data_IF_855439764770
#
_entry.id   IF_855439764770
#
_cell.length_a   1.000
_cell.length_b   1.000
_cell.length_c   1.000
_cell.angle_alpha   90.00
_cell.angle_beta   90.00
_cell.angle_gamma   90.00
#
_symmetry.space_group_name_H-M   'P 1'
#
loop_
_entity.id
_entity.type
_entity.pdbx_description
1 polymer ?
#
# COMPACT_ATOMS: atom_id res chain seq x y z
N UNK A 1 -30.14 -4.40 -10.94
CA UNK A 1 -29.69 -4.41 -9.81
C UNK A 1 -29.19 -6.01 -9.63
N UNK A 2 -28.96 -6.96 -10.60
CA UNK A 2 -28.12 -8.21 -10.89
C UNK A 2 -26.97 -7.91 -10.21
N UNK A 3 -25.85 -6.77 -11.22
CA UNK A 3 -24.47 -7.00 -10.81
C UNK A 3 -23.93 -6.86 -9.16
N UNK A 4 -25.00 -5.90 -8.33
CA UNK A 4 -24.83 -5.95 -7.09
C UNK A 4 -25.17 -7.13 -6.40
N UNK A 5 -26.26 -8.04 -6.88
CA UNK A 5 -25.94 -9.36 -6.25
C UNK A 5 -25.21 -10.28 -6.46
N UNK A 6 -23.98 -10.48 -7.42
CA UNK A 6 -23.38 -10.98 -8.14
C UNK A 6 -21.93 -10.42 -7.07
N UNK A 7 -21.70 -9.68 -7.04
CA UNK A 7 -20.96 -9.05 -6.30
C UNK A 7 -20.60 -9.46 -4.78
N UNK A 8 -21.94 -9.49 -4.03
CA UNK A 8 -22.34 -9.87 -2.50
C UNK A 8 -22.42 -11.40 -2.44
N UNK A 9 -22.68 -12.06 -3.51
CA UNK A 9 -22.70 -13.21 -3.69
C UNK A 9 -21.13 -14.13 -3.75
N UNK A 10 -19.91 -13.21 -4.53
CA UNK A 10 -18.28 -13.30 -4.68
C UNK A 10 -17.94 -13.19 -3.40
N UNK A 11 -18.29 -11.82 -2.68
CA UNK A 11 -17.62 -11.57 -1.78
C UNK A 11 -18.46 -12.63 0.01
N UNK A 12 -19.43 -13.24 -0.37
CA UNK A 12 -19.88 -13.96 1.04
C UNK A 12 -19.34 -15.18 0.60
N UNK A 13 -18.77 -15.79 -0.94
CA UNK A 13 -18.29 -17.40 -1.15
C UNK A 13 -16.52 -17.04 -0.94
N UNK A 14 -15.94 -15.74 -0.71
CA UNK A 14 -14.70 -15.34 -0.47
C UNK A 14 -14.55 -15.20 1.22
N UNK A 15 -15.19 -14.84 1.93
CA UNK A 15 -15.45 -14.63 3.30
C UNK A 15 -15.38 -16.25 3.25
N UNK A 16 -16.33 -16.94 3.19
CA UNK A 16 -16.73 -18.65 3.24
C UNK A 16 -15.10 -19.48 3.43
N UNK A 17 -14.71 -19.41 2.72
CA UNK A 17 -13.48 -19.77 2.27
C UNK A 17 -12.25 -19.26 2.59
N UNK A 18 -12.33 -17.78 4.06
CA UNK A 18 -11.34 -17.73 5.06
C UNK A 18 -11.96 -18.62 6.32
N UNK A 19 -13.12 -18.57 6.32
CA UNK A 19 -13.77 -19.27 7.13
C UNK A 19 -13.80 -21.04 7.31
N UNK A 20 -13.36 -21.18 6.26
CA UNK A 20 -13.10 -22.66 5.94
C UNK A 20 -11.50 -22.82 6.58
N UNK A 21 -10.60 -22.34 6.47
CA UNK A 21 -9.12 -22.13 6.56
C UNK A 21 -9.23 -21.72 8.04
N UNK A 22 -10.24 -21.39 9.08
CA UNK A 22 -9.89 -20.86 10.33
C UNK A 22 -10.49 -22.23 11.08
N UNK A 23 -10.47 -22.84 10.49
CA UNK A 23 -11.09 -24.16 11.39
C UNK A 23 -12.69 -24.33 12.31
N UNK A 24 -13.31 -23.45 11.79
CA UNK A 24 -14.29 -22.64 12.64
C UNK A 24 -15.43 -22.97 11.67
N UNK A 25 -15.60 -24.42 11.70
CA UNK A 25 -17.50 -25.09 11.42
C UNK A 25 -19.03 -23.97 11.73
N UNK A 26 -18.92 -23.67 10.76
CA UNK A 26 -20.55 -23.06 10.63
C UNK A 26 -21.68 -24.12 11.24
N UNK A 27 -21.33 -24.61 12.59
CA UNK A 27 -22.41 -25.39 12.89
C UNK A 27 -22.95 -25.16 14.47
N UNK A 28 -22.58 -24.00 15.28
CA UNK A 28 -23.69 -23.95 16.71
C UNK A 28 -24.40 -22.42 15.90
N UNK A 29 -25.57 -22.42 15.60
CA UNK A 29 -26.20 -21.84 15.41
C UNK A 29 -26.31 -20.53 16.34
N UNK A 30 -26.25 -19.14 15.66
CA UNK A 30 -26.67 -18.64 15.93
C UNK A 30 -27.98 -17.64 14.98
N UNK A 31 -29.34 -17.85 15.93
CA UNK A 31 -30.08 -17.39 15.33
C UNK A 31 -29.93 -16.19 14.60
N UNK A 32 -30.41 -15.79 13.34
CA UNK A 32 -30.81 -14.72 12.66
C UNK A 32 -31.38 -13.76 13.56
N UNK A 33 -31.03 -12.86 14.86
CA UNK A 33 -31.21 -11.85 15.25
C UNK A 33 -32.40 -11.22 14.61
N UNK A 34 -33.67 -10.77 14.47
CA UNK A 34 -34.49 -9.18 13.29
C UNK A 34 -33.68 -8.21 14.58
N UNK A 35 -33.33 -7.99 15.37
CA UNK A 35 -32.43 -6.88 16.51
C UNK A 35 -31.49 -6.56 15.87
N UNK A 36 -30.41 -7.25 15.16
CA UNK A 36 -29.28 -6.70 14.43
C UNK A 36 -29.88 -6.10 12.93
N UNK A 37 -30.52 -6.47 12.28
CA UNK A 37 -30.82 -5.57 11.18
C UNK A 37 -31.59 -4.63 11.64
N UNK A 38 -32.69 -4.39 12.26
CA UNK A 38 -32.99 -3.40 12.86
C UNK A 38 -32.18 -1.88 13.54
N UNK A 39 -31.15 -2.83 14.36
CA UNK A 39 -29.52 -1.75 14.78
C UNK A 39 -28.71 -1.46 13.24
N UNK A 40 -28.78 -2.52 12.34
CA UNK A 40 -28.11 -1.91 10.91
C UNK A 40 -29.29 -0.90 10.46
N UNK A 41 -30.63 -0.90 10.56
CA UNK A 41 -31.35 0.24 9.61
C UNK A 41 -31.29 1.42 11.01
N UNK A 42 -31.43 1.46 12.11
CA UNK A 42 -31.09 2.61 12.86
C UNK A 42 -29.85 3.40 12.90
N UNK A 43 -28.48 2.20 12.61
CA UNK A 43 -27.47 2.65 12.07
C UNK A 43 -27.19 4.03 10.87
N UNK A 44 -27.92 3.44 9.88
CA UNK A 44 -27.87 3.77 8.61
C UNK A 44 -28.61 5.17 9.02
N UNK A 45 -29.69 5.34 9.43
CA UNK A 45 -30.40 6.64 9.65
C UNK A 45 -29.77 7.76 10.82
N UNK A 46 -29.45 7.29 11.86
CA UNK A 46 -28.32 8.16 12.74
C UNK A 46 -26.72 8.41 11.80
N UNK A 47 -26.44 7.46 10.95
CA UNK A 47 -25.39 8.80 9.94
C UNK A 47 -26.08 9.47 8.84
N UNK A 48 -27.36 9.46 8.26
CA UNK A 48 -28.37 9.97 7.78
C UNK A 48 -28.60 11.31 8.77
N UNK A 49 -29.36 10.96 9.74
CA UNK A 49 -29.53 12.29 10.57
C UNK A 49 -28.43 13.35 11.45
N UNK A 50 -27.14 12.72 11.44
CA UNK A 50 -26.19 13.33 11.82
C UNK A 50 -25.49 13.98 10.43
N UNK A 51 -25.50 15.65 10.59
CA UNK A 51 -25.03 15.70 9.34
C UNK A 51 -23.48 15.73 9.19
N UNK A 52 -23.30 15.35 9.28
CA UNK A 52 -21.31 15.32 8.98
C UNK A 52 -21.49 15.75 7.77
N UNK A 53 -20.95 17.14 8.37
CA UNK A 53 -20.47 18.10 6.63
C UNK A 53 -19.45 17.38 6.16
N UNK A 54 -19.64 16.73 4.67
CA UNK A 54 -18.07 16.45 3.96
C UNK A 54 -17.67 17.65 3.74
N UNK A 55 -16.78 18.31 4.55
CA UNK A 55 -16.20 19.36 3.53
C UNK A 55 -15.55 18.78 2.33
N UNK A 56 -15.98 19.12 1.13
CA UNK A 56 -15.57 18.94 -0.09
C UNK A 56 -14.09 19.17 -0.04
N UNK A 57 -13.33 18.32 -0.12
CA UNK A 57 -11.76 18.73 -0.90
C UNK A 57 -12.27 19.44 -2.05
N UNK A 58 -11.52 20.74 -2.18
CA UNK A 58 -12.17 21.76 -2.98
C UNK A 58 -12.04 21.84 -4.17
N UNK A 59 -12.92 21.82 -5.05
CA UNK A 59 -12.77 21.62 -6.67
C UNK A 59 -11.51 23.09 -7.12
N UNK A 60 -11.22 23.81 -6.67
CA UNK A 60 -10.27 24.95 -6.39
C UNK A 60 -8.88 24.33 -6.82
N UNK A 61 -8.48 23.42 -6.33
CA UNK A 61 -6.96 22.75 -6.77
C UNK A 61 -6.86 21.89 -7.79
N UNK A 62 -8.14 21.27 -8.30
CA UNK A 62 -7.97 20.87 -9.91
C UNK A 62 -7.69 21.70 -10.89
N UNK A 63 -8.42 22.83 -10.54
CA UNK A 63 -8.11 23.73 -11.69
C UNK A 63 -6.79 24.76 -11.82
N UNK A 64 -6.33 24.62 -11.14
CA UNK A 64 -4.87 25.36 -10.99
C UNK A 64 -3.73 24.36 -11.37
N UNK A 65 -3.80 22.91 -11.56
CA UNK A 65 -3.44 21.74 -11.54
C UNK A 65 -3.27 21.78 -13.40
N UNK A 66 -4.17 22.51 -14.11
CA UNK A 66 -4.35 21.89 -16.00
C UNK A 66 -3.05 22.90 -16.27
N UNK A 67 -2.79 24.12 -15.56
CA UNK A 67 -1.97 25.03 -16.12
C UNK A 67 -0.42 25.51 -16.37
N UNK A 68 0.47 24.33 -16.17
CA UNK A 68 1.50 24.02 -15.65
C UNK A 68 2.22 23.44 -16.01
N UNK A 69 2.68 22.03 -16.71
CA UNK A 69 2.92 21.06 -17.43
C UNK A 69 2.77 21.17 -18.85
N UNK A 70 3.71 22.16 -19.58
CA UNK A 70 4.16 22.91 -20.97
C UNK A 70 5.45 23.05 -21.17
N UNK A 71 6.65 22.29 -20.24
CA UNK A 71 7.97 22.35 -20.31
C UNK A 71 8.11 21.56 -21.45
N UNK A 72 9.11 21.87 -22.53
CA UNK A 72 9.35 20.91 -23.43
C UNK A 72 10.31 20.11 -23.80
N UNK A 73 10.80 18.86 -23.91
CA UNK A 73 12.09 18.30 -23.61
C UNK A 73 12.99 18.64 -23.58
N UNK A 74 13.18 20.00 -24.74
CA UNK A 74 14.33 20.59 -24.68
C UNK A 74 15.01 21.40 -23.84
N UNK A 75 14.08 22.17 -22.76
CA UNK A 75 14.18 22.74 -21.69
C UNK A 75 15.21 21.96 -20.54
N UNK A 76 15.04 20.67 -20.34
CA UNK A 76 15.13 19.41 -19.85
C UNK A 76 16.93 19.11 -19.99
N UNK A 77 16.81 19.21 -20.90
CA UNK A 77 18.29 18.52 -22.07
C UNK A 77 19.39 19.55 -21.82
N UNK A 78 18.80 21.06 -21.93
CA UNK A 78 19.25 22.28 -22.07
C UNK A 78 20.41 22.60 -20.24
N UNK A 79 18.98 22.08 -19.41
CA UNK A 79 19.67 21.57 -17.61
C UNK A 79 20.55 21.29 -17.15
N UNK A 80 20.70 19.82 -18.04
CA UNK A 80 21.11 19.05 -17.63
C UNK A 80 22.72 19.58 -17.74
N UNK A 81 23.30 20.27 -18.71
CA UNK A 81 24.66 20.46 -19.76
C UNK A 81 25.31 21.59 -18.48
N UNK A 82 24.64 22.02 -17.56
CA UNK A 82 25.53 23.08 -16.71
C UNK A 82 26.01 23.12 -15.39
N UNK A 83 27.13 23.26 -15.21
CA UNK A 83 27.40 23.02 -13.46
C UNK A 83 26.63 23.72 -12.74
N UNK A 84 26.20 23.12 -11.33
CA UNK A 84 25.64 23.54 -10.07
C UNK A 84 24.29 24.53 -10.31
N UNK A 85 23.35 23.72 -10.90
CA UNK A 85 21.78 24.24 -10.80
C UNK A 85 20.97 23.47 -9.69
N UNK A 86 20.88 23.61 -8.61
CA UNK A 86 20.27 22.85 -7.79
C UNK A 86 18.61 22.77 -8.85
N UNK A 87 18.05 21.68 -9.21
CA UNK A 87 16.82 21.43 -10.02
C UNK A 87 16.20 21.74 -9.10
N UNK A 88 15.03 22.64 -9.25
CA UNK A 88 14.19 22.52 -8.22
C UNK A 88 12.97 21.72 -8.02
N UNK A 89 12.48 20.92 -7.01
CA UNK A 89 12.23 19.72 -6.77
C UNK A 89 10.61 20.03 -7.19
N UNK A 90 9.85 19.68 -8.55
CA UNK A 90 8.63 19.61 -8.87
C UNK A 90 7.76 18.87 -8.09
N UNK A 91 6.56 19.73 -7.78
CA UNK A 91 5.82 18.69 -6.82
C UNK A 91 4.86 17.78 -7.84
N UNK A 92 5.00 16.71 -7.13
CA UNK A 92 3.97 15.40 -7.34
C UNK A 92 3.02 16.51 -5.41
N UNK A 93 2.82 17.52 -5.26
CA UNK A 93 2.35 18.69 -4.41
C UNK A 93 3.30 19.10 -3.83
N UNK A 94 2.85 20.44 -3.93
CA UNK A 94 3.75 21.94 -3.34
C UNK A 94 3.92 21.64 -1.69
N UNK A 95 4.22 20.07 -1.56
CA UNK A 95 4.44 20.45 -0.04
C UNK A 95 5.88 20.14 0.49
N UNK A 96 6.76 20.70 -0.10
CA UNK A 96 8.40 20.45 0.28
C UNK A 96 9.04 21.66 -0.30
N UNK A 97 9.73 22.44 0.33
CA UNK A 97 10.69 23.58 -0.19
C UNK A 97 11.27 22.94 -0.68
N UNK A 98 11.90 23.68 -1.92
CA UNK A 98 13.34 22.88 -2.83
C UNK A 98 14.39 22.85 -1.81
N UNK A 99 14.42 23.73 -0.99
CA UNK A 99 15.79 24.17 -0.36
C UNK A 99 15.81 22.81 0.81
N UNK A 100 14.74 22.20 1.22
CA UNK A 100 15.27 20.91 1.62
C UNK A 100 14.77 20.15 1.44
N UNK A 101 14.68 19.86 -0.23
CA UNK A 101 14.68 18.47 -0.47
C UNK A 101 15.51 17.17 -0.34
N UNK A 102 16.83 17.93 -1.02
CA UNK A 102 18.38 16.97 -0.88
C UNK A 102 18.22 16.37 1.15
N UNK A 103 18.28 17.31 1.90
CA UNK A 103 18.10 16.46 3.31
C UNK A 103 17.30 15.79 3.51
N UNK A 104 15.90 16.17 2.97
CA UNK A 104 14.51 15.22 3.26
C UNK A 104 15.00 13.83 2.16
N UNK A 105 15.41 13.59 1.14
CA UNK A 105 15.79 12.61 0.58
C UNK A 105 17.35 11.79 1.44
N UNK A 106 18.08 12.61 1.99
CA UNK A 106 19.07 11.70 2.23
C UNK A 106 18.57 11.36 3.99
N UNK A 107 17.43 12.11 4.35
CA UNK A 107 17.27 11.53 5.63
C UNK A 107 16.37 10.13 5.82
N UNK A 108 15.52 10.59 4.40
CA UNK A 108 14.52 9.21 4.09
C UNK A 108 15.77 8.17 3.97
N UNK A 109 16.21 8.03 3.07
CA UNK A 109 17.44 6.85 2.55
C UNK A 109 17.80 6.60 3.53
N UNK A 110 18.36 7.18 4.86
CA UNK A 110 18.79 6.39 5.75
C UNK A 110 17.78 6.03 6.93
N UNK A 111 16.96 6.34 7.11
CA UNK A 111 15.61 5.73 7.32
C UNK A 111 15.37 4.40 6.91
N UNK A 112 15.22 4.44 5.46
CA UNK A 112 15.42 3.11 5.30
C UNK A 112 16.15 1.77 5.16
N UNK A 113 17.24 2.45 5.17
CA UNK A 113 18.61 1.76 5.89
C UNK A 113 18.32 1.21 7.32
N UNK A 114 18.16 2.32 8.28
CA UNK A 114 18.06 1.90 9.14
C UNK A 114 16.99 1.26 9.82
N UNK A 115 15.87 0.77 9.29
CA UNK A 115 14.54 0.06 9.50
C UNK A 115 14.22 -0.61 8.29
N UNK A 116 15.13 -1.18 7.68
CA UNK A 116 15.33 -2.23 6.30
C UNK A 116 15.00 -3.83 7.33
N UNK A 117 14.07 -4.51 6.33
CA UNK A 117 13.59 -5.44 6.94
C UNK A 117 14.38 -6.90 5.89
N UNK A 118 14.58 -7.77 6.81
CA UNK A 118 15.75 -8.91 6.81
C UNK A 118 15.20 -9.90 5.93
N UNK A 119 15.71 -9.82 4.71
CA UNK A 119 14.85 -11.01 3.24
C UNK A 119 14.84 -12.69 4.52
N UNK A 120 13.83 -12.79 3.93
CA UNK A 120 13.17 -14.26 4.67
C UNK A 120 12.89 -14.33 5.84
N UNK A 121 12.26 -12.92 6.65
CA UNK A 121 12.19 -13.24 8.21
C UNK A 121 10.86 -13.57 8.80
N UNK A 122 10.08 -14.61 7.88
CA UNK A 122 9.57 -15.62 8.39
C UNK A 122 9.55 -16.71 8.15
N UNK A 123 10.57 -16.87 7.17
CA UNK A 123 11.49 -17.53 6.36
C UNK A 123 12.17 -19.07 7.01
N UNK A 124 12.08 -18.78 8.42
CA UNK A 124 12.80 -19.66 9.59
C UNK A 124 11.94 -20.43 10.28
N UNK A 125 11.13 -21.85 8.81
CA UNK A 125 10.36 -22.39 9.20
C UNK A 125 10.46 -22.97 11.12
N UNK A 126 11.02 -23.24 11.44
CA UNK A 126 11.53 -23.79 12.79
C UNK A 126 11.09 -22.71 14.29
N UNK A 127 11.13 -21.59 13.85
CA UNK A 127 11.23 -20.43 14.69
C UNK A 127 9.48 -19.57 14.62
N UNK A 128 9.30 -19.73 13.94
CA UNK A 128 7.73 -19.14 14.02
C UNK A 128 6.90 -19.34 14.37
N UNK A 129 6.80 -20.88 14.74
CA UNK A 129 5.49 -21.08 15.36
C UNK A 129 4.29 -21.41 13.99
N UNK A 130 4.52 -21.89 13.22
CA UNK A 130 4.25 -22.32 12.08
C UNK A 130 3.74 -20.87 10.75
N UNK A 131 4.32 -19.82 11.37
CA UNK A 131 3.51 -18.70 10.24
C UNK A 131 4.39 -18.91 9.44
N UNK A 132 4.05 -18.52 7.88
CA UNK A 132 4.66 -18.17 7.03
C UNK A 132 4.40 -17.12 6.03
N UNK A 133 5.36 -16.34 4.87
CA UNK A 133 5.03 -15.17 4.24
C UNK A 133 3.33 -15.42 3.30
N UNK A 134 2.38 -16.33 3.33
CA UNK A 134 1.40 -16.46 2.58
C UNK A 134 0.29 -16.19 3.88
N UNK A 135 0.43 -16.22 5.19
CA UNK A 135 -0.47 -15.91 5.91
C UNK A 135 -0.23 -14.31 6.01
N UNK A 136 0.97 -13.81 5.93
CA UNK A 136 0.81 -12.29 6.12
C UNK A 136 0.44 -11.74 4.68
N UNK A 137 0.79 -12.34 3.39
CA UNK A 137 -0.06 -11.36 2.54
C UNK A 137 -1.31 -11.67 2.37
N UNK A 138 -2.06 -12.46 3.03
CA UNK A 138 -3.50 -12.62 3.23
C UNK A 138 -3.88 -11.87 4.29
N UNK A 139 -3.15 -11.39 5.15
CA UNK A 139 -3.75 -10.41 6.68
C UNK A 139 -3.25 -8.83 5.87
N UNK A 140 -2.38 -8.92 5.09
CA UNK A 140 -1.99 -7.83 4.20
C UNK A 140 -3.33 -7.46 3.25
N UNK A 141 -3.80 -8.01 2.25
CA UNK A 141 -5.22 -8.13 1.27
C UNK A 141 -6.19 -7.55 2.79
N UNK A 142 -6.54 -8.29 3.42
CA UNK A 142 -7.81 -7.75 4.09
C UNK A 142 -7.33 -6.40 4.46
N UNK A 143 -6.26 -6.19 5.21
CA UNK A 143 -5.76 -4.81 5.94
C UNK A 143 -6.00 -3.93 4.50
N UNK A 144 -5.96 -3.84 3.17
CA UNK A 144 -6.06 -3.20 2.19
C UNK A 144 -7.67 -3.13 1.53
N UNK A 145 -8.38 -4.33 2.21
CA UNK A 145 -10.09 -4.26 2.26
C UNK A 145 -10.44 -2.87 3.53
N UNK A 146 -9.70 -2.85 4.32
CA UNK A 146 -10.13 -1.57 5.55
C UNK A 146 -9.90 -0.16 5.12
N UNK A 147 -8.93 -0.37 3.85
CA UNK A 147 -8.38 1.14 3.61
C UNK A 147 -9.92 1.91 2.51
N UNK A 148 -10.93 1.27 2.28
CA UNK A 148 -11.71 1.89 1.56
C UNK A 148 -13.49 1.64 2.51
N UNK A 149 -13.23 1.03 3.69
CA UNK A 149 -14.13 1.08 5.02
C UNK A 149 -14.23 1.91 5.77
N UNK A 150 -12.57 2.52 6.06
CA UNK A 150 -12.10 3.69 7.07
C UNK A 150 -11.84 4.60 5.85
N UNK A 151 -11.93 4.83 5.24
CA UNK A 151 -11.70 5.75 3.93
C UNK A 151 -9.85 6.12 4.19
N UNK A 152 -9.07 5.70 4.40
CA UNK A 152 -7.78 5.73 4.81
C UNK A 152 -6.62 6.04 3.89
N UNK A 153 -5.73 6.55 3.83
CA UNK A 153 -4.68 7.36 3.04
C UNK A 153 -4.08 6.07 2.71
N UNK A 154 -3.19 6.06 1.38
CA UNK A 154 -2.27 5.02 1.36
C UNK A 154 -0.91 5.32 1.95
N UNK A 155 -0.65 6.03 2.19
CA UNK A 155 0.51 6.69 3.68
C UNK A 155 0.07 5.48 4.72
N UNK A 156 -1.13 5.81 5.59
CA UNK A 156 -1.65 5.21 6.57
C UNK A 156 -1.95 3.38 6.36
N UNK A 157 -1.86 2.75 5.26
CA UNK A 157 -1.63 1.79 5.19
C UNK A 157 0.11 1.64 4.62
N UNK A 158 0.91 2.15 4.23
CA UNK A 158 1.92 1.53 4.33
C UNK A 158 3.09 1.47 5.13
N UNK A 159 2.41 2.48 6.56
CA UNK A 159 2.24 2.32 7.83
C UNK A 159 2.21 1.07 8.76
N UNK A 160 0.99 1.20 8.32
CA UNK A 160 0.42 0.09 9.13
C UNK A 160 1.01 -1.47 9.27
N UNK A 161 1.46 -1.75 7.72
CA UNK A 161 2.03 -3.19 6.69
C UNK A 161 3.93 -2.97 7.14
N UNK A 162 3.94 -1.84 6.97
CA UNK A 162 5.61 -1.36 7.83
C UNK A 162 5.39 -1.73 9.50
N UNK A 163 4.53 -1.65 10.08
CA UNK A 163 4.82 -1.72 11.28
C UNK A 163 4.39 -3.06 11.89
N UNK A 164 3.58 -3.98 11.23
CA UNK A 164 3.20 -4.79 10.74
C UNK A 164 4.22 -5.90 10.58
N UNK A 165 5.10 -5.77 9.50
CA UNK A 165 6.10 -6.12 9.21
C UNK A 165 7.47 -6.66 10.30
N UNK A 166 7.63 -5.24 11.12
CA UNK A 166 8.95 -5.08 12.18
C UNK A 166 7.89 -5.49 13.43
N UNK A 167 7.07 -6.01 13.42
CA UNK A 167 6.33 -6.45 15.01
C UNK A 167 6.76 -7.75 14.59
N UNK A 168 6.41 -8.60 13.40
CA UNK A 168 6.55 -10.16 12.72
C UNK A 168 8.08 -10.35 12.88
N UNK A 169 9.21 -9.39 12.36
CA UNK A 169 10.25 -9.99 12.21
C UNK A 169 10.99 -10.54 13.93
N UNK A 170 9.87 -8.81 14.81
CA UNK A 170 10.74 -9.13 16.45
C UNK A 170 10.11 -10.24 17.62
N UNK A 171 8.64 -10.62 16.74
CA UNK A 171 7.42 -11.36 17.41
C UNK A 171 7.41 -12.85 17.13
N UNK A 172 8.02 -13.27 16.11
CA UNK A 172 7.09 -14.34 15.42
C UNK A 172 7.73 -15.63 16.08
N UNK A 173 8.26 -15.59 17.78
CA UNK A 173 8.55 -17.08 18.02
C UNK A 173 7.55 -17.08 19.25
N UNK A 174 7.17 -15.57 19.57
CA UNK A 174 6.10 -15.78 20.94
C UNK A 174 4.01 -15.64 19.93
N UNK A 175 4.65 -15.36 19.12
CA UNK A 175 2.90 -15.14 18.06
C UNK A 175 2.57 -16.44 17.75
N UNK A 176 1.08 -16.69 17.97
CA UNK A 176 0.49 -17.78 17.00
C UNK A 176 -0.25 -17.62 16.18
N UNK A 177 -0.65 -18.36 15.39
CA UNK A 177 -1.71 -17.99 13.76
C UNK A 177 -3.03 -17.19 14.36
N UNK A 178 -3.25 -17.19 15.17
CA UNK A 178 -4.68 -16.95 16.15
C UNK A 178 -4.35 -15.64 16.47
N UNK A 179 -3.14 -14.73 16.78
CA UNK A 179 -2.64 -13.57 17.28
C UNK A 179 -2.46 -12.97 15.96
N UNK A 180 -2.18 -13.42 14.56
CA UNK A 180 -1.90 -12.61 13.73
C UNK A 180 -2.60 -11.65 13.34
N UNK A 181 -3.82 -11.70 13.31
CA UNK A 181 -4.62 -10.51 13.04
C UNK A 181 -4.90 -9.76 13.82
N UNK A 182 -5.07 -9.91 15.21
CA UNK A 182 -4.90 -9.38 15.97
C UNK A 182 -3.38 -8.23 16.19
N UNK A 183 -2.07 -8.37 15.30
CA UNK A 183 -1.30 -7.96 15.31
C UNK A 183 -1.60 -6.56 13.98
N UNK A 184 -2.14 -7.46 13.05
CA UNK A 184 -2.49 -6.29 11.99
C UNK A 184 -3.62 -5.47 12.21
N UNK A 185 -4.45 -5.89 13.45
CA UNK A 185 -5.80 -4.97 14.09
C UNK A 185 -4.79 -4.06 14.64
N UNK A 186 -3.73 -3.84 15.42
CA UNK A 186 -3.09 -2.95 15.80
C UNK A 186 -2.14 -2.42 15.07
N UNK A 187 -1.24 -2.96 14.42
CA UNK A 187 -0.36 -2.43 13.84
C UNK A 187 -1.27 -1.43 12.88
N UNK A 188 -2.62 -1.51 12.07
CA UNK A 188 -3.27 -0.23 11.85
C UNK A 188 -3.77 0.44 12.31
N UNK A 189 -4.04 0.07 13.78
CA UNK A 189 -4.58 1.19 14.61
C UNK A 189 -3.19 2.25 15.14
N UNK A 190 -2.29 1.98 15.15
CA UNK A 190 -0.97 2.56 15.48
C UNK A 190 -0.93 3.60 14.31
N UNK A 191 -1.08 3.11 12.92
CA UNK A 191 -0.58 4.13 11.82
C UNK A 191 -2.35 5.05 11.74
N UNK A 192 -3.13 4.73 11.83
CA UNK A 192 -4.36 5.64 11.81
C UNK A 192 -4.22 6.87 12.91
N UNK A 193 -3.45 6.28 14.48
CA UNK A 193 -3.65 7.36 15.39
C UNK A 193 -2.33 7.79 15.13
N UNK A 194 -1.35 7.91 14.22
CA UNK A 194 0.49 8.29 13.12
C UNK A 194 -0.52 9.28 12.30
N UNK A 195 -1.23 8.88 11.30
CA UNK A 195 -0.98 9.64 10.03
C UNK A 195 -2.81 10.41 9.56
N UNK A 196 -3.62 9.86 10.60
CA UNK A 196 -5.21 9.76 10.12
C UNK A 196 -5.50 11.12 11.23
N UNK A 197 -5.87 12.23 10.62
CA UNK A 197 -6.69 13.30 11.32
C UNK A 197 -7.86 12.83 11.89
N UNK A 198 -8.56 12.13 11.71
CA UNK A 198 -9.64 11.35 12.41
C UNK A 198 -9.70 9.68 12.27
N UNK A 199 -9.15 9.81 13.61
CA UNK A 199 -8.78 7.97 13.85
C UNK A 199 -10.22 7.29 13.94
N UNK A 200 -10.44 6.26 13.82
CA UNK A 200 -11.52 5.12 13.73
C UNK A 200 -11.37 5.12 15.52
N UNK A 201 -12.46 4.80 15.94
CA UNK A 201 -12.54 4.00 17.25
C UNK A 201 -12.40 3.10 17.32
N UNK A 202 -11.62 2.49 18.41
CA UNK A 202 -11.44 0.82 18.79
C UNK A 202 -12.60 -0.10 18.56
N UNK A 203 -13.83 0.67 18.75
CA UNK A 203 -14.72 -0.40 18.76
C UNK A 203 -15.19 -0.52 16.82
N UNK A 204 -14.76 0.10 16.65
CA UNK A 204 -14.87 -0.18 14.73
C UNK A 204 -14.00 -0.76 14.72
N UNK A 205 -12.67 -1.36 15.35
CA UNK A 205 -11.47 -2.36 15.00
C UNK A 205 -12.31 -3.62 15.19
N UNK A 206 -12.59 -3.50 16.71
CA UNK A 206 -13.36 -4.71 17.48
C UNK A 206 -14.77 -5.11 16.38
N UNK A 207 -15.25 -4.43 15.33
CA UNK A 207 -16.07 -4.80 14.71
C UNK A 207 -15.84 -5.33 13.87
N UNK A 208 -14.71 -5.27 12.98
CA UNK A 208 -13.90 -5.54 11.66
C UNK A 208 -13.27 -6.42 12.33
N UNK A 209 -13.28 -6.87 13.16
CA UNK A 209 -12.36 -8.37 13.36
C UNK A 209 -13.57 -9.35 13.52
N UNK A 210 -14.58 -8.44 13.44
CA UNK A 210 -16.70 -9.60 13.72
C UNK A 210 -16.02 -10.11 15.19
N UNK A 211 -15.69 -9.09 15.96
CA UNK A 211 -15.40 -9.37 17.46
C UNK A 211 -14.81 -10.58 17.78
N UNK A 212 -14.46 -11.50 17.01
CA UNK A 212 -12.94 -12.29 17.55
C UNK A 212 -12.13 -11.64 18.93
N UNK A 213 -11.51 -9.92 18.50
CA UNK A 213 -10.76 -9.48 19.54
C UNK A 213 -12.13 -8.53 20.21
N UNK A 214 -11.91 -8.02 21.66
CA UNK A 214 -12.35 -7.26 22.65
C UNK A 214 -11.11 -5.93 22.28
N UNK A 215 -11.86 -5.02 22.19
CA UNK A 215 -11.17 -3.70 22.30
C UNK A 215 -10.00 -4.03 23.20
N UNK A 216 -9.83 -3.92 24.78
CA UNK A 216 -9.06 -4.21 25.93
C UNK A 216 -7.59 -5.24 24.88
N UNK A 217 -7.96 -6.54 24.48
CA UNK A 217 -7.12 -7.55 23.69
C UNK A 217 -6.43 -6.34 22.25
N UNK A 218 -7.02 -5.61 21.86
CA UNK A 218 -6.46 -4.87 20.86
C UNK A 218 -5.67 -3.57 21.49
N UNK A 219 -6.09 -3.19 22.68
CA UNK A 219 -5.52 -2.12 23.15
C UNK A 219 -3.55 -2.57 23.79
N UNK A 220 -3.99 -4.09 24.21
CA UNK A 220 -2.62 -4.54 24.83
C UNK A 220 -2.03 -5.22 23.90
N UNK A 221 -2.29 -5.82 22.76
CA UNK A 221 -1.57 -6.06 21.41
C UNK A 221 -1.08 -4.35 21.13
N UNK A 222 -1.26 -3.23 21.06
CA UNK A 222 -0.76 -2.17 20.65
C UNK A 222 0.22 -1.83 21.48
N UNK A 223 0.16 -2.03 22.45
CA UNK A 223 0.99 -2.05 23.36
C UNK A 223 2.60 -2.78 23.59
N UNK A 224 2.15 -3.80 23.24
CA UNK A 224 3.46 -5.02 22.62
C UNK A 224 3.43 -4.94 21.06
N UNK A 225 3.15 -4.28 20.50
CA UNK A 225 3.36 -3.81 19.57
C UNK A 225 4.46 -2.75 19.24
N UNK A 226 3.95 -1.58 19.80
CA UNK A 226 4.79 -0.65 20.20
C UNK A 226 6.05 -0.99 20.62
N UNK A 227 6.42 -1.82 21.82
CA UNK A 227 7.30 -2.23 22.84
C UNK A 227 8.38 -3.00 21.90
N UNK A 228 7.78 -4.12 20.81
CA UNK A 228 8.42 -4.90 20.14
C UNK A 228 9.09 -4.09 18.77
N UNK A 229 8.37 -2.69 18.51
CA UNK A 229 9.44 -1.79 17.54
C UNK A 229 10.13 -0.63 18.17
N UNK A 230 10.42 -1.00 19.68
CA UNK A 230 10.86 0.15 20.16
C UNK A 230 10.28 1.37 20.13
N UNK A 231 8.84 1.63 19.78
CA UNK A 231 8.47 3.18 19.11
C UNK A 231 8.73 3.16 18.10
N UNK A 232 9.74 2.96 17.41
CA UNK A 232 10.43 3.47 16.33
C UNK A 232 9.45 3.44 14.90
N UNK A 233 8.16 4.25 14.91
CA UNK A 233 7.45 4.03 13.63
C UNK A 233 7.81 4.86 12.76
N UNK A 234 8.54 5.38 12.70
CA UNK A 234 9.09 6.26 11.78
C UNK A 234 9.86 5.63 10.66
N UNK A 235 8.90 5.66 9.23
CA UNK A 235 9.71 5.24 8.23
C UNK A 235 9.77 5.94 6.35
N UNK A 236 10.84 5.38 5.67
CA UNK A 236 10.16 5.75 4.29
C UNK A 236 9.52 4.92 3.92
N UNK A 237 8.39 5.59 2.71
CA UNK A 237 7.40 4.78 2.10
C UNK A 237 8.06 5.32 0.67
N UNK A 238 7.99 4.68 0.02
CA UNK A 238 7.46 4.13 -1.81
C UNK A 238 7.25 5.47 -2.30
N UNK A 239 6.02 5.93 -1.72
CA UNK A 239 5.30 6.89 -2.12
C UNK A 239 6.24 8.04 -2.41
N UNK A 240 7.25 8.49 -0.69
CA UNK A 240 7.57 9.69 -1.00
C UNK A 240 8.71 9.87 -2.07
N UNK A 241 8.98 8.66 -2.43
CA UNK A 241 10.67 8.27 -3.16
C UNK A 241 9.79 8.56 -4.93
N UNK A 242 8.88 8.21 -4.98
CA UNK A 242 7.62 8.47 -6.18
C UNK A 242 7.46 9.57 -6.47
N UNK A 243 7.05 10.46 -6.07
CA UNK A 243 6.80 11.96 -5.86
C UNK A 243 8.10 12.41 -6.12
N UNK A 244 9.07 12.37 -5.69
CA UNK A 244 10.51 12.90 -6.31
C UNK A 244 10.69 12.33 -7.36
N UNK A 245 11.01 10.82 -7.40
CA UNK A 245 11.46 10.23 -8.88
C UNK A 245 10.43 11.24 -10.18
N UNK A 246 8.92 10.66 -9.85
CA UNK A 246 7.87 11.76 -11.21
C UNK A 246 8.40 12.90 -11.70
N UNK A 247 8.69 14.22 -10.80
CA UNK A 247 9.24 15.67 -11.40
C UNK A 247 10.47 15.07 -12.39
N UNK A 248 11.68 14.27 -11.73
CA UNK A 248 12.78 13.98 -12.67
C UNK A 248 12.02 13.39 -14.15
N UNK A 249 11.43 12.05 -13.99
CA UNK A 249 11.28 11.28 -15.18
C UNK A 249 10.10 11.72 -16.02
N UNK A 250 9.17 12.89 -15.42
CA UNK A 250 8.41 13.49 -16.49
C UNK A 250 7.14 12.43 -16.64
N UNK A 251 6.79 11.48 -15.78
CA UNK A 251 5.72 10.61 -15.91
C UNK A 251 4.48 10.90 -16.26
N UNK A 252 3.55 10.64 -17.11
CA UNK A 252 2.19 11.02 -17.65
C UNK A 252 1.32 10.62 -16.27
N UNK A 253 0.44 10.81 -15.99
CA UNK A 253 -0.56 10.51 -15.15
C UNK A 253 -0.76 9.08 -15.04
N UNK A 254 -1.31 8.59 -16.14
CA UNK A 254 -1.51 7.62 -16.29
C UNK A 254 -0.59 5.96 -15.39
N UNK A 255 0.41 6.90 -16.28
CA UNK A 255 1.80 6.02 -15.55
C UNK A 255 1.84 5.64 -13.99
N UNK A 256 2.07 7.01 -13.90
CA UNK A 256 2.53 7.02 -12.35
C UNK A 256 0.97 6.46 -11.39
N UNK A 257 -0.06 6.20 -12.05
CA UNK A 257 -0.78 5.74 -11.20
C UNK A 257 -1.01 4.42 -11.58
N UNK A 258 -0.35 3.66 -12.96
CA UNK A 258 0.09 2.29 -13.12
C UNK A 258 1.03 2.06 -11.36
N UNK A 259 1.84 2.99 -11.52
CA UNK A 259 3.11 2.37 -11.08
C UNK A 259 3.10 2.89 -9.25
N UNK A 260 2.07 3.40 -9.15
CA UNK A 260 1.50 3.55 -7.16
C UNK A 260 0.71 2.14 -7.42
N UNK A 261 -0.37 1.59 -7.99
CA UNK A 261 -0.04 0.64 -7.94
C UNK A 261 0.86 -0.85 -7.66
N UNK A 262 1.91 -0.86 -8.85
CA UNK A 262 2.88 -1.96 -8.68
C UNK A 262 3.69 -1.63 -7.36
N UNK A 263 3.64 -0.07 -6.69
CA UNK A 263 4.12 -0.31 -5.57
C UNK A 263 3.81 -0.44 -4.30
N UNK A 264 2.07 -0.53 -4.75
CA UNK A 264 1.47 -1.47 -3.20
C UNK A 264 1.48 -2.52 -3.79
N UNK A 265 1.38 -3.52 -5.12
CA UNK A 265 1.88 -5.07 -4.96
C UNK A 265 3.56 -5.40 -4.39
N UNK A 266 4.21 -4.17 -4.15
CA UNK A 266 5.55 -5.07 -3.33
C UNK A 266 4.80 -4.71 -1.74
N UNK A 267 4.09 -4.01 -1.14
CA UNK A 267 3.88 -3.89 -0.21
C UNK A 267 2.95 -5.28 0.24
N UNK A 268 1.78 -5.78 -0.93
CA UNK A 268 1.26 -7.06 -0.36
C UNK A 268 2.35 -8.65 -0.70
N UNK A 269 2.96 -8.52 -1.74
CA UNK A 269 3.52 -10.02 -1.72
C UNK A 269 5.23 -9.91 -0.93
N UNK A 270 4.81 -11.25 0.36
CA UNK A 270 6.37 -11.11 1.13
C UNK A 270 7.69 -11.47 0.82
N UNK A 271 8.01 -11.97 -0.57
CA UNK A 271 9.16 -11.92 -1.35
C UNK A 271 9.78 -10.52 -1.57
N UNK A 272 8.58 -9.11 -2.10
CA UNK A 272 9.09 -8.18 -2.13
C UNK A 272 9.76 -7.11 -1.17
N UNK A 273 8.77 -7.78 0.38
CA UNK A 273 8.95 -6.59 1.17
C UNK A 273 9.46 -6.18 1.95
N UNK A 274 11.54 -7.11 1.46
CA UNK A 274 12.23 -6.73 2.23
C UNK A 274 13.01 -5.80 0.85
N UNK A 275 12.36 -4.94 0.05
CA UNK A 275 13.56 -3.92 -0.95
C UNK A 275 13.27 -2.96 -0.59
N UNK A 276 14.06 -1.91 -0.51
CA UNK A 276 14.07 -0.61 0.22
C UNK A 276 12.64 -0.08 -0.28
N UNK A 277 12.26 1.07 0.16
CA UNK A 277 11.10 2.00 -0.70
C UNK A 277 11.58 2.91 -1.68
N UNK A 278 13.05 2.78 -1.70
CA UNK A 278 13.65 4.34 -3.34
C UNK A 278 13.72 3.10 -4.12
N UNK A 279 14.18 1.73 -3.73
CA UNK A 279 13.96 0.88 -5.26
C UNK A 279 12.29 0.83 -5.68
N UNK A 280 11.69 0.46 -4.79
CA UNK A 280 10.74 -0.26 -5.24
C UNK A 280 10.08 1.30 -5.52
N UNK A 281 10.05 2.23 -5.22
CA UNK A 281 9.40 3.38 -6.19
C UNK A 281 10.28 3.76 -8.01
N UNK A 282 11.44 3.20 -7.71
CA UNK A 282 12.02 3.24 -8.88
C UNK A 282 11.83 2.48 -9.85
N UNK A 283 11.53 0.98 -9.67
CA UNK A 283 11.06 -0.18 -9.88
C UNK A 283 9.87 0.04 -10.44
N UNK A 284 8.93 0.26 -9.78
CA UNK A 284 7.17 0.66 -10.05
C UNK A 284 7.03 1.38 -11.43
N UNK A 285 7.72 3.02 -11.70
CA UNK A 285 7.76 3.64 -12.04
C UNK A 285 8.85 3.75 -13.59
N UNK A 286 9.68 2.31 -13.47
CA UNK A 286 10.37 1.90 -14.51
C UNK A 286 9.45 0.80 -15.34
N UNK A 287 8.61 -0.25 -14.66
CA UNK A 287 7.90 -0.92 -14.93
C UNK A 287 6.40 -0.22 -15.44
N UNK A 288 5.92 0.58 -15.03
CA UNK A 288 5.12 1.55 -15.71
C UNK A 288 4.81 2.25 -16.83
N UNK A 289 6.37 2.82 -17.25
CA UNK A 289 6.54 3.38 -18.37
C UNK A 289 6.72 2.51 -19.52
N UNK A 290 7.30 0.69 -19.00
CA UNK A 290 7.87 0.47 -19.64
C UNK A 290 6.50 -0.19 -20.09
N UNK A 291 5.42 -0.78 -19.56
CA UNK A 291 4.50 -0.56 -20.11
C UNK A 291 3.25 -0.33 -21.33
N UNK A 292 3.64 1.61 -20.70
CA UNK A 292 3.37 2.26 -21.75
C UNK A 292 4.49 2.83 -22.96
N UNK A 293 5.23 1.73 -23.16
CA UNK A 293 6.24 2.36 -24.37
C UNK A 293 7.13 3.30 -23.68
N UNK A 294 7.19 3.93 -22.71
CA UNK A 294 7.58 5.39 -22.70
C UNK A 294 9.66 4.66 -21.95
N UNK A 295 10.49 5.46 -22.58
CA UNK A 295 12.16 5.58 -21.93
C UNK A 295 12.07 6.48 -21.17
N UNK A 296 12.88 5.75 -19.83
CA UNK A 296 13.75 7.06 -19.15
C UNK A 296 15.10 6.94 -19.27
N UNK A 297 15.29 8.31 -19.42
CA UNK A 297 17.17 8.51 -19.82
C UNK A 297 17.79 7.81 -18.04
N UNK A 298 18.68 7.08 -18.61
CA UNK A 298 19.62 6.82 -17.92
C UNK A 298 20.61 7.22 -16.98
N UNK A 299 20.85 8.92 -17.49
CA UNK A 299 21.20 9.65 -16.36
C UNK A 299 20.43 9.58 -15.53
N UNK A 300 18.96 9.85 -15.48
CA UNK A 300 18.23 10.27 -14.27
C UNK A 300 18.44 9.46 -13.50
N UNK A 301 18.43 8.34 -13.56
CA UNK A 301 18.97 7.41 -12.45
C UNK A 301 20.06 7.44 -11.65
N UNK A 302 21.40 7.86 -11.92
CA UNK A 302 22.72 8.09 -11.24
C UNK A 302 22.36 9.43 -10.81
N UNK A 303 22.24 10.42 -11.46
CA UNK A 303 21.94 12.08 -11.04
C UNK A 303 21.25 12.64 -10.07
N UNK A 304 19.74 11.79 -11.03
CA UNK A 304 18.53 12.62 -9.80
C UNK A 304 18.14 11.45 -8.68
N UNK A 305 17.91 9.87 -9.19
CA UNK A 305 17.46 9.23 -7.92
C UNK A 305 18.52 8.52 -7.00
N UNK A 306 20.26 8.87 -7.96
CA UNK A 306 21.25 8.02 -6.74
C UNK A 306 20.89 6.07 -6.83
N UNK A 307 20.75 5.97 -7.82
CA UNK A 307 20.23 4.40 -7.85
C UNK A 307 20.92 3.87 -9.37
N UNK A 308 21.62 2.48 -9.68
CA UNK A 308 22.00 2.24 -10.54
C UNK A 308 21.12 1.84 -11.24
N UNK A 309 20.88 1.83 -12.37
CA UNK A 309 19.98 1.84 -13.33
C UNK A 309 20.24 0.48 -14.09
N UNK A 310 20.90 -0.51 -13.48
CA UNK A 310 21.18 -1.91 -13.22
C UNK A 310 20.60 -2.92 -12.56
N UNK A 311 20.85 -2.03 -11.29
CA UNK A 311 19.57 -2.74 -10.39
C UNK A 311 18.50 -2.51 -10.49
N UNK A 312 18.11 -1.75 -11.00
CA UNK A 312 16.28 -1.19 -10.83
C UNK A 312 15.96 -1.95 -12.08
N UNK A 313 16.68 -2.95 -13.07
CA UNK A 313 16.37 -3.18 -14.30
C UNK A 313 16.26 -4.68 -13.63
N UNK A 314 16.72 -5.41 -12.65
CA UNK A 314 17.03 -6.42 -12.04
C UNK A 314 16.21 -6.94 -11.14
N UNK A 315 15.94 -6.11 -10.74
CA UNK A 315 14.80 -5.90 -9.51
C UNK A 315 13.79 -6.00 -10.31
N UNK A 316 13.27 -5.22 -11.38
CA UNK A 316 11.74 -5.17 -11.98
C UNK A 316 11.53 -6.25 -12.74
N UNK A 317 12.55 -7.19 -13.35
CA UNK A 317 12.30 -8.34 -13.36
C UNK A 317 11.66 -9.10 -12.69
N UNK A 318 12.02 -8.98 -11.20
CA UNK A 318 11.62 -10.13 -9.73
C UNK A 318 9.99 -9.37 -9.78
N UNK A 319 9.50 -8.30 -10.05
CA UNK A 319 8.34 -8.10 -9.88
C UNK A 319 7.09 -8.45 -10.41
N UNK A 320 7.65 -8.30 -11.80
CA UNK A 320 6.91 -8.64 -12.99
C UNK A 320 6.01 -9.59 -12.75
N UNK A 321 6.61 -11.14 -12.31
CA UNK A 321 5.12 -11.85 -11.79
C UNK A 321 4.07 -11.42 -10.97
N UNK A 322 4.72 -10.72 -9.85
CA UNK A 322 3.41 -10.50 -8.85
C UNK A 322 2.50 -9.22 -9.55
N UNK A 323 3.16 -8.29 -10.36
CA UNK A 323 2.14 -7.54 -10.98
C UNK A 323 1.65 -8.25 -11.98
N UNK A 324 1.67 -9.42 -12.38
CA UNK A 324 0.83 -9.69 -13.88
C UNK A 324 -0.38 -10.69 -12.56
N UNK A 325 0.05 -11.52 -11.85
CA UNK A 325 -0.39 -12.18 -10.87
C UNK A 325 -1.43 -11.21 -10.04
N UNK A 326 -1.14 -10.03 -9.37
CA UNK A 326 -2.53 -9.27 -9.00
C UNK A 326 -3.35 -8.03 -10.12
N UNK A 327 -2.38 -7.91 -11.49
CA UNK A 327 -3.19 -7.03 -12.52
C UNK A 327 -4.52 -8.47 -12.90
N UNK A 328 -4.33 -9.45 -12.76
CA UNK A 328 -5.29 -10.58 -13.38
C UNK A 328 -6.64 -10.23 -12.54
N UNK A 329 -8.22 -10.33 -13.14
CA UNK A 329 -9.06 -10.00 -12.32
C UNK A 329 -9.37 -10.94 -11.69
N UNK A 330 -8.87 -12.65 -11.68
CA UNK A 330 -9.11 -14.13 -10.92
C UNK A 330 -8.23 -13.98 -10.05
N UNK A 331 -6.95 -12.84 -10.09
CA UNK A 331 -6.37 -13.07 -8.76
C UNK A 331 -6.25 -13.77 -7.44
N UNK A 332 -5.83 -14.05 -6.42
CA UNK A 332 -6.05 -14.69 -5.25
C UNK A 332 -6.91 -13.86 -4.08
N UNK A 333 -5.78 -12.29 -4.19
CA UNK A 333 -5.82 -11.35 -3.58
C UNK A 333 -6.68 -10.30 -4.20
N UNK A 334 -7.77 -9.43 -3.80
CA UNK A 334 -8.82 -8.93 -4.51
C UNK A 334 -8.43 -7.11 -4.30
N UNK A 335 -7.94 -7.65 -2.66
CA UNK A 335 -8.65 -5.98 -2.61
C UNK A 335 -7.93 -5.10 -3.49
N UNK A 336 -6.45 -5.27 -3.90
CA UNK A 336 -5.49 -4.16 -3.97
C UNK A 336 -6.42 -3.83 -5.52
N UNK A 337 -6.37 -5.29 -6.47
CA UNK A 337 -6.76 -5.04 -7.58
C UNK A 337 -7.81 -3.90 -7.67
N UNK A 338 -8.74 -4.31 -6.88
CA UNK A 338 -10.42 -3.32 -6.53
C UNK A 338 -10.02 -2.16 -6.16
N UNK A 339 -9.00 -1.73 -5.43
CA UNK A 339 -8.64 -0.64 -5.23
C UNK A 339 -7.96 0.56 -6.41
N UNK A 340 -7.51 -0.09 -7.22
CA UNK A 340 -6.94 0.52 -8.23
C UNK A 340 -7.51 0.25 -9.49
N UNK A 341 -8.54 -0.33 -9.89
CA UNK A 341 -9.27 -1.27 -11.01
C UNK A 341 -9.08 -0.16 -12.04
N UNK A 342 -10.07 1.13 -11.76
CA UNK A 342 -10.67 2.52 -12.01
C UNK A 342 -9.28 3.51 -12.31
N UNK A 343 -8.57 3.46 -11.50
CA UNK A 343 -7.38 4.70 -11.42
C UNK A 343 -6.02 4.13 -12.22
N UNK A 344 -5.66 2.69 -11.89
CA UNK A 344 -4.72 2.00 -12.76
C UNK A 344 -5.07 1.59 -14.35
N UNK A 345 -6.31 1.54 -14.33
CA UNK A 345 -6.82 0.93 -15.94
C UNK A 345 -6.58 -0.47 -15.61
N UNK A 346 -6.88 -1.32 -14.70
CA UNK A 346 -6.79 -2.49 -14.53
C UNK A 346 -8.23 -3.39 -15.13
N UNK A 347 -8.25 -4.59 -16.11
CA UNK A 347 -7.14 -4.95 -15.81
C UNK A 347 -6.13 -4.64 -17.27
N UNK A 348 -4.92 -5.19 -17.20
CA UNK A 348 -3.79 -4.23 -18.16
C UNK A 348 -4.37 -5.21 -19.49
N UNK A 349 -4.10 -4.27 -20.78
CA UNK A 349 -4.18 -4.71 -21.79
C UNK A 349 -3.10 -6.13 -22.45
N UNK A 350 -3.09 -6.79 -23.36
CA UNK A 350 -2.07 -7.92 -24.12
C UNK A 350 -0.84 -7.20 -24.12
N UNK A 351 -1.40 -6.36 -24.90
CA UNK A 351 0.24 -5.29 -25.67
C UNK A 351 1.01 -4.55 -24.29
N UNK A 352 0.63 -4.40 -23.07
CA UNK A 352 1.22 -3.88 -22.08
C UNK A 352 1.70 -5.37 -21.38
N UNK A 353 0.87 -6.50 -20.97
CA UNK A 353 0.93 -7.98 -20.59
C UNK A 353 2.38 -8.61 -21.46
N UNK A 354 2.49 -8.42 -22.35
CA UNK A 354 3.37 -8.63 -23.62
C UNK A 354 5.05 -8.23 -23.59
N UNK A 355 4.67 -7.07 -22.97
CA UNK A 355 5.86 -6.14 -22.56
C UNK A 355 6.17 -6.17 -21.70
N UNK A 356 5.93 -6.19 -20.61
CA UNK A 356 6.47 -6.65 -19.13
C UNK A 356 7.05 -8.51 -19.23
N UNK A 357 6.42 -8.95 -20.25
CA UNK A 357 6.92 -10.52 -19.80
C UNK A 357 8.19 -10.43 -20.90
N UNK A 358 8.55 -9.68 -21.60
CA UNK A 358 9.83 -9.96 -22.29
C UNK A 358 11.15 -9.04 -21.45
N UNK A 359 10.45 -8.96 -20.16
CA UNK A 359 11.47 -8.65 -19.88
C UNK A 359 12.10 -9.94 -18.66
N UNK A 360 11.10 -10.78 -18.67
CA UNK A 360 11.69 -12.12 -18.28
C UNK A 360 12.56 -12.86 -19.23
N UNK A 361 12.91 -12.65 -20.39
CA UNK A 361 13.26 -13.15 -21.79
C UNK A 361 15.15 -12.44 -21.48
#
# INVERSE_FOLDING_TARGET
>A
MEARNESNVIIKKQLQNCWNWLGINAASGLKQDKSIRETENSIIQHFAQAGVRTIPKTKRANSLFEESVTGSKEELEASLGTEKLLLPFGGGSTLMPPEFADDIDSYLRWLEDKNALKFGYLSRSFQCNGLHGGMRQLLVDWILQLKRTFSLTSETISLAIFVLDRALMQMAKSLTKQNLQLVGTASLLIACKYEEIIVPRIADFAYMTKGTFTPNQILQMEQSVLQAVDYQISCAHSIQFMRRYRYYMQVPKQVYNLAKFISEVALVFYPLAHYKPSIVAAVSLYLASVAHTLSIVSTVYSNCLRLDEREVVSVACKFVPFVLEMAAPNGKYHALYDNFKKVAGLPLSNDQINRLKLLLD
#
